data_IF_190899937231
#
_entry.id   IF_190899937231
#
_cell.length_a   1.000
_cell.length_b   1.000
_cell.length_c   1.000
_cell.angle_alpha   90.00
_cell.angle_beta   90.00
_cell.angle_gamma   90.00
#
_symmetry.space_group_name_H-M   'P 1'
#
loop_
_entity.id
_entity.type
_entity.pdbx_description
1 polymer ?
#
# COMPACT_ATOMS: atom_id res chain seq x y z
N UNK A 1 -50.38 34.20 16.65
CA UNK A 1 -49.04 33.80 17.20
C UNK A 1 -48.20 33.10 16.60
N UNK A 2 -49.62 31.94 16.28
CA UNK A 2 -48.69 30.24 15.13
C UNK A 2 -47.85 30.58 13.75
N UNK A 3 -48.70 31.78 12.94
CA UNK A 3 -48.10 31.72 11.79
C UNK A 3 -46.62 32.29 12.11
N UNK A 4 -46.12 33.14 13.03
CA UNK A 4 -44.52 33.50 12.96
C UNK A 4 -43.93 32.28 13.51
N UNK A 5 -44.15 31.35 14.31
CA UNK A 5 -43.93 30.54 15.08
C UNK A 5 -43.73 29.66 13.37
N UNK A 6 -44.58 29.14 12.95
CA UNK A 6 -44.43 28.24 11.49
C UNK A 6 -43.38 28.80 10.38
N UNK A 7 -43.35 29.83 10.41
CA UNK A 7 -42.14 30.73 9.52
C UNK A 7 -41.20 30.69 9.90
N UNK A 8 -40.63 31.06 11.46
CA UNK A 8 -39.66 30.79 12.14
C UNK A 8 -38.54 29.85 12.08
N UNK A 9 -39.91 28.66 12.52
CA UNK A 9 -39.33 26.91 12.19
C UNK A 9 -39.49 27.01 10.68
N UNK A 10 -40.08 27.50 9.60
CA UNK A 10 -39.35 27.06 8.03
C UNK A 10 -38.03 27.86 7.59
N UNK A 11 -38.17 29.00 8.13
CA UNK A 11 -36.65 29.49 8.10
C UNK A 11 -35.30 29.02 8.72
N UNK A 12 -35.23 28.65 9.68
CA UNK A 12 -33.90 27.93 10.38
C UNK A 12 -34.22 26.62 10.32
N UNK A 13 -35.39 25.92 9.56
CA UNK A 13 -35.08 24.39 8.81
C UNK A 13 -34.30 24.40 7.20
N UNK A 14 -34.38 25.90 6.71
CA UNK A 14 -34.34 25.93 5.46
C UNK A 14 -32.74 26.70 5.60
N UNK A 15 -32.29 27.26 6.36
CA UNK A 15 -31.17 27.54 6.88
C UNK A 15 -29.95 26.52 7.06
N UNK A 16 -30.31 25.89 7.73
CA UNK A 16 -29.87 24.45 8.40
C UNK A 16 -29.64 23.56 7.01
N UNK A 17 -30.31 23.12 6.96
CA UNK A 17 -30.48 22.30 5.60
C UNK A 17 -29.38 23.47 4.41
N UNK A 18 -29.22 24.36 3.86
CA UNK A 18 -28.42 24.88 3.28
C UNK A 18 -26.98 25.22 3.49
N UNK A 19 -26.41 25.10 4.79
CA UNK A 19 -25.34 25.55 5.57
C UNK A 19 -24.85 23.60 5.32
N UNK A 20 -25.34 22.76 5.96
CA UNK A 20 -25.01 21.67 5.42
C UNK A 20 -24.61 20.97 4.19
N UNK A 21 -25.73 21.46 3.49
CA UNK A 21 -25.36 21.35 1.69
C UNK A 21 -24.00 22.05 1.09
N UNK A 22 -23.88 23.23 1.53
CA UNK A 22 -22.29 23.92 1.46
C UNK A 22 -21.23 23.48 1.78
N UNK A 23 -21.04 23.49 3.07
CA UNK A 23 -20.16 22.91 3.86
C UNK A 23 -19.50 21.40 3.60
N UNK A 24 -20.50 20.20 3.12
CA UNK A 24 -21.07 19.15 2.74
C UNK A 24 -20.00 19.12 1.05
N UNK A 25 -20.69 19.89 0.58
CA UNK A 25 -19.95 20.10 -1.02
C UNK A 25 -18.90 20.93 -0.86
N UNK A 26 -18.39 21.80 -0.59
CA UNK A 26 -16.92 22.30 -0.55
C UNK A 26 -15.98 21.42 0.19
N UNK A 27 -16.06 20.58 1.22
CA UNK A 27 -15.43 19.46 1.99
C UNK A 27 -14.97 18.56 0.90
N UNK A 28 -15.95 17.90 0.22
CA UNK A 28 -16.17 16.85 -0.97
C UNK A 28 -14.95 17.76 -1.87
N UNK A 29 -15.28 19.06 -2.04
CA UNK A 29 -14.48 19.67 -3.51
C UNK A 29 -13.07 19.67 -3.02
N UNK A 30 -12.64 20.03 -1.51
CA UNK A 30 -11.52 19.81 -1.22
C UNK A 30 -10.88 18.52 -1.02
N UNK A 31 -11.30 17.67 -0.76
CA UNK A 31 -11.14 16.20 -0.99
C UNK A 31 -11.03 15.66 -1.86
N UNK A 32 -11.36 16.14 -3.59
CA UNK A 32 -11.43 15.56 -4.58
C UNK A 32 -9.70 16.40 -5.51
N UNK A 33 -9.61 17.36 -5.02
CA UNK A 33 -8.51 18.09 -5.23
C UNK A 33 -7.23 17.57 -4.83
N UNK A 34 -7.21 17.38 -3.22
CA UNK A 34 -6.26 16.48 -2.52
C UNK A 34 -5.69 14.91 -3.02
N UNK A 35 -7.18 14.41 -3.86
CA UNK A 35 -7.38 13.17 -4.71
C UNK A 35 -6.38 13.29 -6.04
N UNK A 36 -6.62 14.69 -6.65
CA UNK A 36 -6.07 14.54 -8.03
C UNK A 36 -4.53 14.96 -7.82
N UNK A 37 -4.39 15.90 -6.71
CA UNK A 37 -2.97 16.01 -6.83
C UNK A 37 -1.96 15.22 -5.87
N UNK A 38 -2.38 14.50 -5.23
CA UNK A 38 -1.41 13.38 -5.13
C UNK A 38 -1.81 12.16 -6.32
N UNK A 39 -2.98 11.64 -7.04
CA UNK A 39 -2.44 11.27 -8.26
C UNK A 39 -1.50 11.66 -9.02
N UNK A 40 -1.52 12.81 -9.29
CA UNK A 40 -0.70 13.74 -10.58
C UNK A 40 1.27 13.30 -9.67
N UNK A 41 1.50 13.16 -8.41
CA UNK A 41 2.10 13.29 -7.95
C UNK A 41 2.99 11.60 -7.88
N UNK A 42 2.10 11.24 -7.52
CA UNK A 42 2.01 9.08 -7.82
C UNK A 42 2.68 9.29 -9.00
N UNK A 43 2.20 9.86 -10.33
CA UNK A 43 2.60 9.58 -11.55
C UNK A 43 4.01 10.56 -11.87
N UNK A 44 4.16 11.25 -11.47
CA UNK A 44 5.52 12.04 -11.68
C UNK A 44 6.65 10.96 -10.94
N UNK A 45 6.63 10.76 -9.68
CA UNK A 45 7.34 9.98 -8.97
C UNK A 45 7.72 8.81 -9.52
N UNK A 46 6.53 8.34 -10.46
CA UNK A 46 7.08 7.24 -11.46
C UNK A 46 7.47 7.19 -12.67
N UNK A 47 7.39 8.47 -13.10
CA UNK A 47 8.28 8.54 -14.51
C UNK A 47 10.04 8.72 -13.44
N UNK A 48 10.46 9.39 -13.03
CA UNK A 48 11.42 9.92 -12.76
C UNK A 48 12.53 8.90 -12.36
N UNK A 49 11.71 7.23 -11.28
CA UNK A 49 12.31 6.31 -11.54
C UNK A 49 12.95 5.41 -12.65
N UNK A 50 12.21 5.77 -13.69
CA UNK A 50 12.80 5.11 -15.18
C UNK A 50 13.76 5.50 -15.90
N UNK A 51 13.93 7.31 -15.34
CA UNK A 51 14.80 7.57 -16.57
C UNK A 51 16.24 7.49 -15.52
N UNK A 52 16.59 6.95 -14.34
CA UNK A 52 17.79 6.76 -13.93
C UNK A 52 18.63 5.44 -14.70
N UNK A 53 19.62 5.37 -14.73
CA UNK A 53 20.52 4.30 -15.49
C UNK A 53 20.66 3.02 -14.20
N UNK A 54 20.25 1.73 -14.28
CA UNK A 54 20.14 1.07 -12.84
C UNK A 54 21.59 0.43 -12.94
N UNK A 55 22.40 0.74 -11.57
CA UNK A 55 23.75 0.55 -11.24
C UNK A 55 24.46 -0.86 -11.93
N UNK A 56 25.41 -1.17 -12.63
CA UNK A 56 25.47 -2.69 -13.12
C UNK A 56 25.96 -2.99 -12.11
N UNK A 57 26.05 -4.56 -11.99
CA UNK A 57 26.47 -5.66 -11.22
C UNK A 57 27.82 -5.23 -10.41
N UNK A 58 28.77 -4.89 -11.25
CA UNK A 58 29.57 -4.19 -10.76
C UNK A 58 29.83 -3.27 -9.87
N UNK A 59 29.44 -2.07 -9.83
CA UNK A 59 29.29 -1.22 -9.12
C UNK A 59 28.18 -1.57 -7.76
N UNK A 60 27.18 -2.53 -8.08
CA UNK A 60 26.77 -2.62 -6.86
C UNK A 60 27.19 -3.94 -5.64
N UNK A 61 28.33 -4.43 -6.08
CA UNK A 61 29.43 -5.47 -5.65
C UNK A 61 30.15 -4.26 -5.01
N UNK A 62 30.91 -3.37 -5.89
CA UNK A 62 31.41 -2.25 -4.97
C UNK A 62 31.11 -1.71 -4.24
N UNK A 63 29.74 -1.36 -4.09
CA UNK A 63 29.08 -0.88 -3.27
C UNK A 63 28.42 -1.45 -1.81
N UNK A 64 28.56 -2.59 -2.19
CA UNK A 64 28.92 -3.52 -0.97
C UNK A 64 29.67 -3.17 0.09
N UNK A 65 31.12 -3.52 -0.93
CA UNK A 65 32.21 -3.38 -0.62
C UNK A 65 32.50 -2.62 0.22
N UNK A 66 32.48 -1.42 -0.01
CA UNK A 66 32.76 -0.13 0.44
C UNK A 66 32.27 0.74 1.67
N UNK A 67 30.55 -0.20 1.45
CA UNK A 67 30.16 0.41 2.47
C UNK A 67 30.23 -0.25 3.82
N UNK A 68 31.09 0.19 5.04
CA UNK A 68 31.46 -0.25 6.34
C UNK A 68 30.51 -1.63 6.73
N UNK A 69 28.93 -0.64 7.11
CA UNK A 69 28.31 -1.09 8.07
C UNK A 69 26.49 -1.13 7.60
N UNK A 70 25.95 -1.95 7.52
CA UNK A 70 24.75 -2.31 7.16
C UNK A 70 23.64 -2.48 8.42
N UNK A 71 22.44 -1.51 8.40
CA UNK A 71 21.34 -2.01 9.75
C UNK A 71 20.72 -3.40 9.49
N UNK A 72 20.41 -3.80 8.30
CA UNK A 72 20.02 -4.83 7.21
C UNK A 72 20.63 -5.70 6.58
N UNK A 73 20.46 -7.14 7.01
CA UNK A 73 21.14 -7.92 5.51
C UNK A 73 20.12 -8.57 5.53
N UNK A 74 19.18 -8.56 4.13
CA UNK A 74 18.30 -9.40 3.29
C UNK A 74 18.81 -10.43 3.08
N UNK A 75 18.64 -11.75 3.43
CA UNK A 75 19.43 -13.26 2.48
C UNK A 75 18.18 -13.60 1.67
N UNK A 76 18.16 -13.50 0.33
CA UNK A 76 16.65 -14.26 -0.36
C UNK A 76 16.75 -12.86 -1.49
N UNK A 77 16.22 -12.55 -2.59
CA UNK A 77 15.74 -11.92 -3.15
C UNK A 77 14.36 -12.65 -4.36
N UNK A 78 13.85 -13.16 -3.20
CA UNK A 78 12.28 -13.92 -3.69
C UNK A 78 11.09 -12.42 -3.14
N UNK A 79 10.03 -12.97 -3.09
CA UNK A 79 9.22 -11.74 -2.86
C UNK A 79 9.25 -11.35 -1.34
N UNK A 80 9.40 -12.06 -0.64
CA UNK A 80 9.22 -11.58 0.91
C UNK A 80 10.46 -11.11 0.99
N UNK A 81 11.94 -11.32 0.62
CA UNK A 81 12.98 -10.80 1.00
C UNK A 81 12.58 -9.61 0.53
N UNK A 82 12.20 -9.14 -0.89
CA UNK A 82 12.09 -8.02 -1.40
C UNK A 82 11.23 -6.96 -0.78
N UNK A 83 10.04 -7.45 0.11
CA UNK A 83 9.13 -7.05 0.41
C UNK A 83 9.64 -6.48 1.58
N UNK A 84 10.31 -7.05 2.40
CA UNK A 84 11.30 -7.18 3.58
C UNK A 84 12.40 -5.69 3.26
N UNK A 85 13.17 -5.68 2.46
CA UNK A 85 14.14 -5.04 2.23
C UNK A 85 13.58 -3.58 1.52
N UNK A 86 12.25 -3.62 1.25
CA UNK A 86 11.59 -2.61 0.84
C UNK A 86 11.48 -1.83 2.01
N UNK A 87 10.49 -2.39 3.03
CA UNK A 87 10.39 -1.86 4.24
C UNK A 87 11.30 -0.84 4.86
N UNK A 88 12.30 -1.99 4.80
CA UNK A 88 13.51 -1.38 5.88
C UNK A 88 13.97 0.35 5.31
N UNK A 89 14.47 -0.10 4.01
CA UNK A 89 14.61 1.14 3.09
C UNK A 89 13.44 1.99 3.05
N UNK A 90 12.29 1.96 3.17
CA UNK A 90 11.48 3.09 3.53
C UNK A 90 11.26 3.46 4.84
N UNK A 91 12.09 2.78 5.93
CA UNK A 91 12.19 3.12 7.09
C UNK A 91 13.28 3.83 7.59
N UNK A 92 14.30 4.03 6.49
CA UNK A 92 15.68 4.47 6.33
C UNK A 92 16.69 3.88 6.90
N UNK A 93 16.44 2.43 7.08
CA UNK A 93 17.67 2.19 7.59
C UNK A 93 18.56 1.33 5.70
N UNK A 94 19.73 1.59 6.41
CA UNK A 94 20.89 0.95 5.52
C UNK A 94 20.73 -0.37 5.15
N UNK A 95 19.80 -1.18 3.97
CA UNK A 95 19.68 -2.16 3.74
C UNK A 95 20.69 -2.80 3.24
N UNK A 96 20.96 -4.01 2.72
CA UNK A 96 21.83 -4.58 1.57
C UNK A 96 20.97 -6.11 1.67
N UNK A 97 20.43 -6.34 0.23
CA UNK A 97 20.15 -7.83 -0.22
C UNK A 97 20.93 -8.51 -1.06
N UNK A 98 21.05 -9.96 -0.81
CA UNK A 98 22.05 -10.75 -1.38
C UNK A 98 20.78 -11.95 -1.80
N UNK A 99 21.27 -12.38 -3.48
CA UNK A 99 20.65 -13.26 -3.81
C UNK A 99 21.48 -14.15 -4.39
N UNK A 100 21.20 -15.57 -4.49
CA UNK A 100 22.44 -16.62 -5.09
C UNK A 100 22.57 -16.83 -6.42
N UNK A 101 20.97 -16.70 -6.51
CA UNK A 101 20.71 -16.78 -8.44
C UNK A 101 20.73 -15.17 -9.15
N UNK A 102 18.97 -14.99 -10.07
CA UNK A 102 18.39 -14.29 -10.02
C UNK A 102 17.24 -13.62 -9.15
N UNK A 103 16.80 -12.34 -9.11
CA UNK A 103 16.15 -12.16 -8.17
C UNK A 103 13.95 -12.73 -8.81
N UNK A 104 13.47 -13.40 -7.94
CA UNK A 104 12.29 -14.05 -7.49
C UNK A 104 12.33 -15.38 -8.23
N UNK A 105 13.72 -16.07 -8.79
CA UNK A 105 14.45 -17.50 -9.77
C UNK A 105 13.46 -18.43 -8.58
N UNK A 106 13.91 -18.45 -7.30
CA UNK A 106 12.93 -19.78 -6.24
C UNK A 106 11.51 -19.85 -6.23
N UNK A 107 10.33 -19.89 -5.97
CA UNK A 107 8.95 -20.32 -5.66
C UNK A 107 8.15 -18.96 -6.07
N UNK A 108 8.70 -17.44 -6.05
CA UNK A 108 8.39 -16.49 -6.70
C UNK A 108 7.91 -16.19 -7.81
N UNK A 109 8.72 -16.83 -8.51
CA UNK A 109 8.20 -17.02 -10.15
C UNK A 109 7.76 -18.28 -10.53
N UNK A 110 7.20 -19.47 -9.92
CA UNK A 110 6.89 -20.83 -9.61
C UNK A 110 4.97 -20.39 -9.37
N UNK A 111 4.81 -19.70 -8.94
CA UNK A 111 3.14 -19.06 -8.93
C UNK A 111 2.33 -19.00 -10.12
N UNK A 112 1.25 -19.47 -9.78
CA UNK A 112 0.17 -19.62 -10.59
C UNK A 112 -0.42 -17.85 -11.26
N UNK A 113 0.75 -16.49 -10.59
CA UNK A 113 0.70 -15.79 -10.82
C UNK A 113 -0.76 -14.72 -10.92
N UNK A 114 -1.81 -15.51 -10.00
CA UNK A 114 -2.98 -14.73 -9.30
C UNK A 114 -2.93 -14.23 -7.90
N UNK A 115 -3.46 -13.00 -7.74
CA UNK A 115 -3.63 -12.37 -6.53
C UNK A 115 -5.24 -12.71 -6.93
N UNK A 116 -5.26 -13.14 -5.33
CA UNK A 116 -6.35 -13.82 -5.10
C UNK A 116 -6.32 -13.68 -3.51
N UNK A 117 -7.60 -13.24 -2.73
CA UNK A 117 -7.81 -13.24 -1.54
C UNK A 117 -7.77 -14.44 -0.47
N UNK A 118 -7.78 -15.85 -1.24
CA UNK A 118 -7.83 -17.23 -0.86
C UNK A 118 -9.34 -17.54 -0.55
N UNK A 119 -10.25 -17.49 -0.72
CA UNK A 119 -11.50 -17.46 -0.66
C UNK A 119 -12.13 -18.84 0.09
N UNK A 120 -10.81 -20.02 -0.64
CA UNK A 120 -11.13 -21.21 0.40
C UNK A 120 -10.44 -20.78 1.77
N UNK A 121 -9.34 -20.23 2.19
CA UNK A 121 -9.23 -20.04 3.10
C UNK A 121 -10.18 -19.56 4.23
N UNK A 122 -10.61 -18.01 3.55
CA UNK A 122 -11.28 -17.70 4.59
C UNK A 122 -12.67 -18.29 4.67
N UNK A 123 -13.33 -19.38 3.91
CA UNK A 123 -13.88 -20.49 4.31
C UNK A 123 -14.02 -21.36 5.36
N UNK A 124 -12.38 -21.70 5.68
CA UNK A 124 -11.67 -22.82 7.11
C UNK A 124 -11.53 -21.67 8.26
N UNK A 125 -11.87 -20.50 8.36
CA UNK A 125 -11.50 -20.05 9.17
C UNK A 125 -12.35 -19.40 9.36
N UNK A 126 -13.77 -18.95 8.94
CA UNK A 126 -15.21 -19.15 9.70
C UNK A 126 -15.13 -20.65 10.11
N UNK A 127 -15.22 -21.65 9.74
CA UNK A 127 -15.53 -23.04 10.24
C UNK A 127 -15.08 -23.35 11.10
N UNK A 128 -13.37 -22.44 11.39
CA UNK A 128 -12.60 -23.38 12.42
C UNK A 128 -12.56 -22.32 13.48
N UNK A 129 -13.49 -21.09 13.51
CA UNK A 129 -14.10 -20.43 14.57
C UNK A 129 -12.25 -19.41 14.88
N UNK A 130 -11.39 -19.37 14.31
CA UNK A 130 -10.05 -19.09 14.29
C UNK A 130 -10.40 -17.23 14.07
N UNK A 131 -10.42 -16.49 14.84
CA UNK A 131 -10.10 -14.71 14.99
C UNK A 131 -9.09 -14.50 14.32
N UNK A 132 -7.84 -15.58 14.48
CA UNK A 132 -6.81 -14.57 14.01
C UNK A 132 -6.26 -14.80 12.50
N UNK A 133 -6.42 -15.87 11.79
CA UNK A 133 -7.14 -16.24 10.83
C UNK A 133 -7.67 -15.27 10.12
N UNK A 134 -8.77 -14.74 10.53
CA UNK A 134 -9.98 -13.90 10.12
C UNK A 134 -9.83 -12.31 10.50
N UNK A 135 -8.80 -12.44 10.61
CA UNK A 135 -8.53 -11.00 11.36
C UNK A 135 -7.39 -10.32 10.23
N UNK A 136 -6.37 -11.65 9.68
CA UNK A 136 -5.77 -11.72 8.81
C UNK A 136 -5.90 -11.78 7.27
N UNK A 137 -6.91 -11.61 6.44
CA UNK A 137 -7.62 -11.94 5.72
C UNK A 137 -6.97 -11.32 4.11
N UNK A 138 -5.86 -12.13 3.40
CA UNK A 138 -5.76 -12.00 2.40
C UNK A 138 -4.77 -10.68 1.93
N UNK A 139 -3.29 -10.53 2.62
CA UNK A 139 -2.33 -10.25 1.94
C UNK A 139 -0.78 -11.35 2.20
N UNK A 140 -1.21 -12.23 2.58
CA UNK A 140 -0.69 -13.51 1.94
C UNK A 140 -0.94 -13.73 0.79
N UNK A 141 -0.33 -13.18 -0.33
CA UNK A 141 -0.61 -13.38 -1.96
C UNK A 141 0.55 -15.03 -1.40
N UNK A 142 -0.52 -15.84 -2.40
CA UNK A 142 -0.32 -17.15 -2.90
C UNK A 142 1.30 -17.09 -3.37
N UNK A 143 2.26 -16.24 -3.04
CA UNK A 143 3.59 -17.09 -3.47
C UNK A 143 4.04 -17.72 -2.60
N UNK A 144 3.40 -18.30 -1.98
CA UNK A 144 3.35 -19.74 -0.94
C UNK A 144 3.04 -20.55 -1.75
N UNK A 145 2.71 -20.59 -3.46
CA UNK A 145 2.68 -22.35 -3.74
C UNK A 145 3.91 -22.85 -3.53
N UNK A 146 4.20 -23.73 -2.98
CA UNK A 146 5.81 -24.14 -3.12
C UNK A 146 5.97 -24.63 -1.42
N UNK A 147 5.25 -24.64 -0.62
CA UNK A 147 5.54 -25.55 0.92
C UNK A 147 4.53 -26.59 0.86
#
# INVERSE_FOLDING_TARGET
MVLRARLRRLLVGGALVGVTAVTTGYFFSLRNKDRLSKSRQAHVISADFRSSPLPSRAQQIQTLQSTLEYDVLVIGGGATGCGVALDAVSRGLKTALVEKYDFSSGTSSRSTKLVHGGVRYLQKAIMGFDYDRYKTPGITCYILIGL
#
